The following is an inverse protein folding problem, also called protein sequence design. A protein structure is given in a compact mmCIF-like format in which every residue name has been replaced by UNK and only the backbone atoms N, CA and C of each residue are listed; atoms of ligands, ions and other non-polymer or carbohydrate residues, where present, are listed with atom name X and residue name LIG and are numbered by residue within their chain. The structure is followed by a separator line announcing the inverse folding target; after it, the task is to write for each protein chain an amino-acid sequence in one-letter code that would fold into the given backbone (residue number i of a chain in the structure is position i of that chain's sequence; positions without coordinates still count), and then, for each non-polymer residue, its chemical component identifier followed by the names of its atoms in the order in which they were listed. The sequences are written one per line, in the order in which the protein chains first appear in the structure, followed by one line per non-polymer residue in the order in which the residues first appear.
data_IF_189011619179
#
_entry.id   IF_189011619179
#
_cell.length_a   1.000
_cell.length_b   1.000
_cell.length_c   1.000
_cell.angle_alpha   90.00
_cell.angle_beta   90.00
_cell.angle_gamma   90.00
#
_symmetry.space_group_name_H-M   'P 1'
#
loop_
_entity.id
_entity.type
_entity.pdbx_description
1 polymer ?
#
# COMPACT_ATOMS: atom_id res chain seq x y z
N UNK A 1 16.80 -14.75 15.87
CA UNK A 1 15.56 -15.00 15.96
C UNK A 1 14.60 -13.70 15.56
N UNK A 2 14.50 -13.14 14.64
CA UNK A 2 13.84 -11.59 14.70
C UNK A 2 12.56 -11.90 14.98
N UNK A 3 12.17 -10.97 15.98
CA UNK A 3 10.28 -10.99 16.83
C UNK A 3 9.72 -10.52 15.42
N UNK A 4 9.00 -11.25 14.88
CA UNK A 4 8.69 -10.75 13.74
C UNK A 4 7.03 -10.49 13.98
N UNK A 5 6.80 -10.14 15.35
CA UNK A 5 5.54 -9.24 15.55
C UNK A 5 4.47 -8.66 14.75
N UNK A 6 5.08 -8.06 13.72
CA UNK A 6 4.29 -7.03 12.96
C UNK A 6 3.37 -8.02 12.10
N UNK A 7 1.90 -7.79 12.94
CA UNK A 7 0.44 -8.89 12.07
C UNK A 7 0.22 -8.32 11.58
N UNK A 8 0.02 -6.46 11.46
CA UNK A 8 -0.99 -5.94 10.77
C UNK A 8 0.24 -4.76 10.28
N UNK A 9 -0.43 -4.03 8.83
CA UNK A 9 0.70 -2.94 8.17
C UNK A 9 -0.98 -1.88 7.75
N UNK A 10 -0.62 -0.69 8.28
CA UNK A 10 -2.01 0.60 7.51
C UNK A 10 -0.29 1.05 6.24
N UNK A 11 -0.89 1.05 5.05
CA UNK A 11 -0.61 2.05 3.89
C UNK A 11 -1.49 3.11 3.62
N UNK A 12 -0.68 4.52 3.41
CA UNK A 12 -1.27 5.72 3.30
C UNK A 12 -1.05 5.35 2.12
N UNK A 13 -2.06 5.51 0.78
CA UNK A 13 -1.78 5.67 -0.33
C UNK A 13 -1.64 7.14 -0.78
N UNK A 14 -1.57 8.27 -1.89
CA UNK A 14 -1.29 9.14 -2.49
C UNK A 14 -2.28 10.74 -2.80
N UNK A 15 -3.84 9.29 -2.67
CA UNK A 15 -4.68 10.57 -2.47
C UNK A 15 -4.98 11.24 -3.86
N UNK A 16 -5.95 12.12 -4.25
CA UNK A 16 -6.14 13.21 -5.32
C UNK A 16 -4.99 12.54 -6.14
N UNK A 17 -4.89 12.55 -7.71
CA UNK A 17 -4.13 12.72 -8.47
C UNK A 17 -3.51 14.31 -8.90
N UNK A 18 -2.56 14.50 -8.85
CA UNK A 18 -1.68 15.84 -8.82
C UNK A 18 -0.92 15.70 -10.12
N UNK A 19 -0.70 17.31 -10.72
CA UNK A 19 0.41 17.76 -11.42
C UNK A 19 2.41 16.81 -10.97
N UNK A 20 2.40 16.04 -11.68
CA UNK A 20 3.97 15.28 -10.96
C UNK A 20 3.64 13.99 -9.64
N UNK A 21 2.20 14.19 -9.56
CA UNK A 21 2.01 12.61 -8.71
C UNK A 21 0.83 11.99 -9.23
N UNK A 22 0.94 10.54 -10.47
CA UNK A 22 0.32 10.19 -11.21
C UNK A 22 0.02 8.53 -10.51
N UNK A 23 0.10 7.16 -11.94
CA UNK A 23 0.01 6.01 -11.57
C UNK A 23 1.32 5.66 -10.89
N UNK A 24 2.22 6.31 -10.78
CA UNK A 24 3.12 5.58 -9.91
C UNK A 24 3.17 5.36 -8.80
N UNK A 25 2.54 5.95 -8.33
CA UNK A 25 1.66 5.75 -6.11
C UNK A 25 1.08 4.68 -5.95
N UNK A 26 0.12 4.37 -7.37
CA UNK A 26 -0.50 3.26 -7.77
C UNK A 26 -0.40 2.11 -7.83
N UNK A 27 1.13 2.20 -8.97
CA UNK A 27 1.26 0.74 -8.83
C UNK A 27 2.49 0.45 -7.64
N UNK A 28 3.08 1.11 -7.24
CA UNK A 28 4.04 1.49 -6.46
C UNK A 28 3.57 0.84 -4.65
N UNK A 29 2.03 1.36 -4.78
CA UNK A 29 1.16 0.98 -3.42
C UNK A 29 0.69 -0.44 -3.94
N UNK A 30 -0.32 -1.17 -5.35
CA UNK A 30 -0.71 -2.44 -5.54
C UNK A 30 1.14 -3.79 -5.22
N UNK A 31 2.10 -3.03 -5.41
CA UNK A 31 3.21 -4.16 -5.03
C UNK A 31 3.83 -4.01 -3.67
N UNK A 32 3.79 -2.98 -3.42
CA UNK A 32 3.70 -3.14 -1.68
C UNK A 32 2.87 -3.78 -0.76
N UNK A 33 1.88 -3.86 -1.31
CA UNK A 33 0.13 -4.66 -0.95
C UNK A 33 0.90 -6.24 -1.31
N UNK A 34 1.37 -6.39 -2.67
CA UNK A 34 1.20 -7.66 -3.07
C UNK A 34 2.62 -8.51 -2.27
N UNK A 35 3.54 -7.79 -1.89
CA UNK A 35 4.71 -7.92 -1.38
C UNK A 35 4.30 -8.67 0.40
N UNK A 36 3.56 -7.20 0.79
CA UNK A 36 3.01 -7.64 2.37
C UNK A 36 2.15 -9.17 2.54
N UNK A 37 1.31 -9.08 1.61
CA UNK A 37 0.10 -10.48 0.94
C UNK A 37 1.56 -11.84 0.84
N UNK A 38 2.30 -11.82 0.48
CA UNK A 38 3.27 -13.00 0.23
C UNK A 38 3.84 -13.20 1.37
N UNK A 39 4.46 -12.42 2.51
CA UNK A 39 5.03 -12.63 3.82
C UNK A 39 4.07 -12.50 4.58
N UNK A 40 2.45 -12.80 4.50
CA UNK A 40 1.47 -13.35 4.92
C UNK A 40 0.93 -11.88 6.22
N UNK A 41 1.31 -10.96 5.89
CA UNK A 41 0.99 -9.87 7.02
C UNK A 41 -0.52 -8.98 6.63
N UNK A 42 -1.20 -8.88 7.94
CA UNK A 42 -2.85 -8.02 7.31
C UNK A 42 -2.37 -6.88 6.99
N UNK A 43 -2.92 -6.25 6.06
CA UNK A 43 -2.53 -4.98 5.44
C UNK A 43 -4.15 -4.23 4.98
N UNK A 44 -4.01 -3.18 5.46
CA UNK A 44 -5.08 -2.01 5.34
C UNK A 44 -4.57 -1.00 4.65
N UNK A 45 -5.29 -0.64 3.60
CA UNK A 45 -5.05 0.57 2.73
C UNK A 45 -6.02 1.82 2.63
N UNK A 46 -5.26 3.17 3.07
CA UNK A 46 -5.95 4.53 3.39
C UNK A 46 -5.81 4.99 1.76
N UNK A 47 -6.60 5.17 0.59
CA UNK A 47 -6.78 5.58 -0.16
C UNK A 47 -7.89 6.27 -0.78
N UNK A 48 -8.23 8.05 -0.61
CA UNK A 48 -9.19 8.58 -1.33
C UNK A 48 -9.67 8.92 -3.11
N UNK A 49 -8.49 8.08 -3.49
CA UNK A 49 -8.86 8.06 -5.26
C UNK A 49 -9.41 6.80 -5.51
N UNK A 50 -10.74 7.35 -5.96
CA UNK A 50 -11.45 5.73 -6.24
C UNK A 50 -10.64 5.15 -7.38
N UNK A 51 -10.18 5.65 -8.32
CA UNK A 51 -9.65 5.21 -9.63
C UNK A 51 -8.61 4.25 -9.67
N UNK A 52 -8.23 4.07 -8.08
CA UNK A 52 -6.92 3.20 -8.01
C UNK A 52 -6.75 2.04 -6.64
N UNK A 53 -5.74 1.37 -7.30
CA UNK A 53 -5.99 0.02 -5.97
C UNK A 53 -5.33 -0.88 -6.61
#
# INVERSE_FOLDING_TARGET
MQNNDLNKVLILGSGALKIGEAGEFDYSGSQALKALKEEGIETVLINPNIATV
#
